data_IF_213529706693
#
_entry.id   IF_213529706693
#
_cell.length_a   1.000
_cell.length_b   1.000
_cell.length_c   1.000
_cell.angle_alpha   90.00
_cell.angle_beta   90.00
_cell.angle_gamma   90.00
#
_symmetry.space_group_name_H-M   'P 1'
#
loop_
_entity.id
_entity.type
_entity.pdbx_description
1 polymer ?
#
# COMPACT_ATOMS: atom_id res chain seq x y z
N UNK A 1 -16.94 4.49 -26.28
CA UNK A 1 -15.81 4.79 -27.01
C UNK A 1 -15.54 3.30 -27.76
N UNK A 2 -16.28 2.14 -27.86
CA UNK A 2 -15.75 0.71 -28.50
C UNK A 2 -14.13 0.08 -28.00
N UNK A 3 -13.55 0.56 -26.49
CA UNK A 3 -12.45 0.32 -26.41
C UNK A 3 -13.06 -0.94 -25.85
N UNK A 4 -11.86 -2.35 -26.02
CA UNK A 4 -11.98 -3.57 -25.14
C UNK A 4 -10.99 -3.72 -24.64
N UNK A 5 -10.84 -4.50 -23.25
CA UNK A 5 -9.88 -4.51 -22.67
C UNK A 5 -9.01 -5.73 -23.25
N UNK A 6 -7.56 -5.22 -23.11
CA UNK A 6 -6.96 -6.15 -23.94
C UNK A 6 -6.21 -7.34 -22.87
N UNK A 7 -7.07 -7.39 -22.13
CA UNK A 7 -6.29 -8.42 -20.83
C UNK A 7 -4.98 -8.37 -20.55
N UNK A 8 -4.35 -6.99 -20.98
CA UNK A 8 -2.60 -7.10 -20.67
C UNK A 8 -2.66 -6.16 -18.95
N UNK A 9 -3.55 -5.70 -18.76
CA UNK A 9 -3.37 -4.91 -17.26
C UNK A 9 -2.63 -3.61 -17.30
N UNK A 10 -2.25 -2.85 -16.52
CA UNK A 10 -1.42 -1.72 -16.21
C UNK A 10 -0.40 -2.00 -16.26
N UNK A 11 0.15 -0.66 -17.13
CA UNK A 11 1.52 -0.24 -17.49
C UNK A 11 2.05 0.74 -16.61
N UNK A 12 3.29 0.48 -15.98
CA UNK A 12 3.94 2.01 -15.60
C UNK A 12 5.30 2.36 -15.99
N UNK A 13 5.43 3.15 -16.49
CA UNK A 13 7.07 3.24 -17.06
C UNK A 13 7.53 3.88 -16.33
N UNK A 14 8.82 3.86 -15.63
CA UNK A 14 9.73 4.71 -14.67
C UNK A 14 10.62 4.96 -16.26
N UNK A 15 10.99 6.82 -16.31
CA UNK A 15 11.90 7.06 -16.94
C UNK A 15 13.48 6.51 -16.88
N UNK A 16 14.22 6.40 -17.87
CA UNK A 16 15.44 6.11 -17.68
C UNK A 16 16.72 6.58 -16.74
N UNK A 17 16.14 8.09 -16.75
CA UNK A 17 17.30 9.19 -16.37
C UNK A 17 16.41 9.07 -14.56
N UNK A 18 15.73 8.02 -14.19
CA UNK A 18 15.31 7.90 -12.83
C UNK A 18 16.21 7.40 -12.33
N UNK A 19 16.67 8.16 -10.74
CA UNK A 19 17.60 7.67 -9.88
C UNK A 19 17.75 6.52 -9.03
N UNK A 20 18.52 5.47 -9.65
CA UNK A 20 18.50 4.37 -8.43
C UNK A 20 18.45 4.46 -7.29
N UNK A 21 17.28 3.68 -6.41
CA UNK A 21 17.38 4.37 -4.84
C UNK A 21 17.37 3.01 -4.25
N UNK A 22 17.39 2.06 -4.72
CA UNK A 22 17.80 0.39 -4.29
C UNK A 22 18.88 0.59 -3.47
N UNK A 23 20.09 1.25 -3.57
CA UNK A 23 21.10 1.66 -3.31
C UNK A 23 21.39 1.93 -2.20
N UNK A 24 20.34 2.79 -1.65
CA UNK A 24 20.11 3.85 -0.46
C UNK A 24 19.61 3.02 0.60
N UNK A 25 18.98 1.77 0.06
CA UNK A 25 18.14 0.39 1.72
C UNK A 25 19.70 -0.04 1.98
N UNK A 26 19.45 -0.20 3.29
CA UNK A 26 20.19 -1.31 3.81
C UNK A 26 20.87 -2.52 3.93
N UNK A 27 21.34 -3.46 4.01
CA UNK A 27 21.55 -4.50 3.25
C UNK A 27 21.30 -5.13 3.80
N UNK A 28 19.89 -5.39 5.02
CA UNK A 28 19.27 -6.37 5.78
C UNK A 28 17.73 -6.40 4.68
N UNK A 29 17.55 -4.97 3.79
CA UNK A 29 16.53 -5.11 2.69
C UNK A 29 17.08 -5.89 1.55
N UNK A 30 18.34 -5.72 0.81
CA UNK A 30 18.45 -6.28 0.04
C UNK A 30 17.99 -7.45 -0.24
N UNK A 31 17.92 -8.05 0.25
CA UNK A 31 17.07 -9.83 0.07
C UNK A 31 16.09 -9.80 -0.14
N UNK A 32 15.03 -9.31 0.59
CA UNK A 32 13.36 -9.06 0.77
C UNK A 32 13.31 -7.98 1.36
N UNK A 33 12.12 -7.25 1.19
CA UNK A 33 11.07 -6.26 1.47
C UNK A 33 9.85 -6.27 1.73
N UNK A 34 8.97 -5.84 1.95
CA UNK A 34 7.68 -5.40 1.99
C UNK A 34 7.49 -4.02 1.62
N UNK A 35 6.86 -3.65 0.91
CA UNK A 35 6.57 -2.12 0.40
C UNK A 35 5.19 -1.73 1.22
N UNK A 36 5.30 -1.03 2.27
CA UNK A 36 4.19 -0.52 3.08
C UNK A 36 3.80 1.15 2.58
N UNK A 37 3.01 1.10 2.12
CA UNK A 37 2.44 2.29 1.19
C UNK A 37 1.49 3.19 2.36
N UNK A 38 1.73 4.33 3.33
CA UNK A 38 1.25 4.62 4.30
C UNK A 38 0.53 5.86 4.27
N UNK A 39 0.62 6.38 3.06
CA UNK A 39 0.23 8.10 2.26
C UNK A 39 -1.42 7.20 1.15
N UNK A 40 -2.05 8.22 1.42
CA UNK A 40 -3.26 8.45 0.75
C UNK A 40 -3.78 9.90 0.71
N UNK A 41 -4.59 10.24 -0.54
CA UNK A 41 -4.81 11.34 -0.67
C UNK A 41 -5.81 11.97 0.00
N UNK A 42 -6.59 11.15 1.15
CA UNK A 42 -7.90 11.05 2.23
C UNK A 42 -7.62 10.53 2.98
N UNK A 43 -8.11 11.57 4.52
CA UNK A 43 -8.06 11.05 5.73
C UNK A 43 -8.32 9.38 5.91
N UNK A 44 -9.32 9.55 5.31
CA UNK A 44 -10.50 8.08 5.79
C UNK A 44 -10.26 7.24 4.76
N UNK A 45 -8.77 7.16 3.92
CA UNK A 45 -8.46 5.98 3.25
C UNK A 45 -6.94 5.53 4.14
N UNK A 46 -6.74 6.37 5.08
CA UNK A 46 -5.55 5.93 5.55
C UNK A 46 -5.43 4.95 7.31
N UNK A 47 -5.24 4.34 7.55
CA UNK A 47 -5.39 3.23 8.45
C UNK A 47 -4.21 4.15 9.80
N UNK A 48 -5.22 3.80 10.49
CA UNK A 48 -4.62 4.69 11.68
C UNK A 48 -3.30 4.05 12.07
N UNK A 49 -2.29 5.27 13.27
CA UNK A 49 -1.13 4.73 13.19
C UNK A 49 -0.62 3.53 14.30
N UNK A 50 -1.44 3.38 15.48
CA UNK A 50 -1.97 2.02 15.85
C UNK A 50 -1.60 1.05 14.93
N UNK A 51 -2.60 0.69 14.25
CA UNK A 51 -2.83 -0.06 13.37
C UNK A 51 -1.68 -0.39 12.68
N UNK A 52 -1.01 0.47 11.84
CA UNK A 52 0.62 0.80 11.43
C UNK A 52 1.41 -0.35 11.98
N UNK A 53 1.42 0.34 13.41
CA UNK A 53 2.45 -0.14 14.87
C UNK A 53 2.16 -1.75 14.43
N UNK A 54 0.62 -2.53 14.68
CA UNK A 54 0.75 -3.22 15.03
C UNK A 54 0.92 -4.40 13.49
N UNK A 55 0.39 -4.16 12.39
CA UNK A 55 0.65 -4.45 11.40
C UNK A 55 2.36 -4.81 11.15
N UNK A 56 3.18 -3.62 11.61
CA UNK A 56 4.79 -3.76 11.05
C UNK A 56 4.92 -4.67 12.63
N UNK A 57 4.51 -4.49 13.37
CA UNK A 57 5.69 -5.74 14.46
C UNK A 57 4.81 -7.09 13.91
N UNK A 58 3.99 -7.34 13.25
CA UNK A 58 3.36 -8.71 12.82
C UNK A 58 4.17 -8.91 11.45
N UNK A 59 4.59 -8.49 10.30
CA UNK A 59 5.37 -8.80 9.52
C UNK A 59 6.45 -9.29 9.74
N UNK A 60 7.27 -10.16 9.16
CA UNK A 60 8.78 -10.54 9.51
C UNK A 60 9.75 -9.82 8.71
N UNK A 61 9.36 -9.62 7.18
CA UNK A 61 10.46 -9.27 6.55
C UNK A 61 10.24 -7.65 6.44
N UNK A 62 11.66 -6.77 6.31
CA UNK A 62 12.12 -5.70 6.65
C UNK A 62 10.77 -4.82 5.83
N UNK A 63 10.44 -3.67 5.98
CA UNK A 63 9.72 -2.42 5.56
C UNK A 63 9.82 -1.51 4.89
N UNK A 64 10.07 -0.86 3.81
CA UNK A 64 9.95 0.29 3.04
C UNK A 64 8.65 0.99 3.49
N UNK A 65 8.44 1.99 4.05
CA UNK A 65 7.47 2.71 4.03
C UNK A 65 7.60 4.13 3.08
N UNK A 66 6.48 3.92 2.19
CA UNK A 66 6.22 4.71 0.98
C UNK A 66 5.16 5.43 1.19
N UNK A 67 5.25 7.01 0.72
CA UNK A 67 3.74 7.85 1.06
C UNK A 67 4.80 9.62 0.46
N UNK A 68 3.81 9.94 0.65
CA UNK A 68 4.48 11.62 0.14
C UNK A 68 4.81 12.22 1.54
N UNK A 69 5.20 13.88 1.26
CA UNK A 69 5.63 14.81 2.51
C UNK A 69 5.11 14.74 3.74
N UNK A 70 3.25 14.62 3.54
CA UNK A 70 2.88 14.66 4.67
C UNK A 70 2.61 12.88 5.13
N UNK A 71 3.28 12.63 4.74
CA UNK A 71 3.39 11.15 5.84
C UNK A 71 4.71 10.89 6.47
N UNK A 72 5.86 11.91 6.16
CA UNK A 72 6.97 12.01 6.68
C UNK A 72 7.13 11.92 8.37
N UNK A 73 6.61 12.51 8.93
CA UNK A 73 6.65 12.91 10.38
C UNK A 73 5.69 11.19 10.72
N UNK A 74 4.49 10.57 10.57
CA UNK A 74 4.37 9.14 10.73
C UNK A 74 5.36 8.32 10.11
N UNK A 75 6.37 8.34 9.44
CA UNK A 75 7.33 7.22 8.91
C UNK A 75 8.39 7.43 9.82
N UNK A 76 8.92 8.66 9.92
CA UNK A 76 9.87 8.80 11.09
C UNK A 76 9.76 8.50 12.47
N UNK A 77 8.62 8.34 13.06
CA UNK A 77 7.80 7.74 13.93
C UNK A 77 7.84 6.23 14.52
N UNK A 78 7.63 5.68 12.79
CA UNK A 78 7.45 4.50 13.08
C UNK A 78 9.01 3.85 12.71
N UNK A 79 9.77 4.62 12.12
CA UNK A 79 11.37 3.87 12.20
C UNK A 79 12.00 4.02 13.53
N UNK A 80 11.42 5.01 14.15
CA UNK A 80 12.02 5.31 15.21
C UNK A 80 11.59 4.07 16.36
N UNK A 81 10.70 3.36 16.30
CA UNK A 81 9.76 2.49 16.87
C UNK A 81 10.59 1.39 16.49
N UNK A 82 10.70 1.20 15.19
CA UNK A 82 11.09 -0.12 14.94
C UNK A 82 12.39 -0.56 14.51
N UNK A 83 13.04 0.45 14.23
CA UNK A 83 15.05 0.58 14.19
C UNK A 83 14.94 0.34 12.84
N UNK A 84 15.73 -0.79 13.21
CA UNK A 84 16.77 -1.70 11.47
C UNK A 84 15.64 -2.22 10.48
N UNK A 85 14.48 -2.65 11.50
CA UNK A 85 13.27 -3.04 10.71
C UNK A 85 12.66 -2.33 9.42
N UNK A 86 12.40 -0.80 9.81
CA UNK A 86 12.27 0.19 8.87
C UNK A 86 12.79 1.17 8.18
N UNK A 87 12.64 1.11 6.88
CA UNK A 87 13.21 1.87 6.00
C UNK A 87 12.14 3.44 5.92
N UNK A 88 12.30 4.57 5.73
CA UNK A 88 11.38 5.31 6.10
C UNK A 88 11.84 5.96 4.58
N UNK A 89 11.18 6.06 3.19
CA UNK A 89 10.92 6.27 1.93
C UNK A 89 10.41 7.69 1.90
N UNK A 90 9.28 8.09 3.26
CA UNK A 90 7.81 9.07 2.90
C UNK A 90 8.70 10.46 2.55
N UNK A 91 8.09 11.27 1.40
CA UNK A 91 8.31 12.18 1.38
C UNK A 91 10.20 13.28 0.98
N UNK A 92 10.70 11.89 0.64
CA UNK A 92 12.02 11.93 0.80
C UNK A 92 12.37 11.47 -0.99
N UNK A 93 11.48 10.81 -1.76
CA UNK A 93 11.79 10.24 -2.92
C UNK A 93 10.52 10.71 -3.65
N UNK A 94 10.66 11.06 -5.02
CA UNK A 94 9.80 11.34 -6.12
C UNK A 94 8.97 10.22 -6.38
N UNK A 95 7.97 10.27 -7.08
CA UNK A 95 7.24 9.36 -7.64
C UNK A 95 7.49 7.88 -8.46
N UNK A 96 9.06 8.65 -9.05
CA UNK A 96 9.20 7.62 -10.15
C UNK A 96 10.21 6.53 -9.01
N UNK A 97 11.40 7.44 -8.32
CA UNK A 97 11.92 6.84 -7.73
C UNK A 97 11.31 5.41 -6.64
N UNK A 98 9.94 6.48 -5.82
CA UNK A 98 9.34 5.59 -4.88
C UNK A 98 8.75 4.49 -5.50
N UNK A 99 8.30 4.59 -6.74
CA UNK A 99 8.02 3.38 -7.79
C UNK A 99 9.02 2.38 -8.26
N UNK A 100 10.51 2.60 -7.73
CA UNK A 100 11.24 1.25 -7.86
C UNK A 100 11.18 1.00 -6.72
N UNK A 101 10.92 1.47 -5.13
CA UNK A 101 10.89 0.18 -3.80
C UNK A 101 9.09 -0.52 -4.29
N UNK A 102 8.28 -0.01 -5.00
CA UNK A 102 7.37 -0.89 -5.24
C UNK A 102 7.67 -1.94 -6.40
N UNK A 103 8.78 -1.53 -7.25
CA UNK A 103 8.84 -2.66 -8.27
C UNK A 103 9.94 -3.60 -7.61
N UNK A 104 10.94 -3.38 -6.47
CA UNK A 104 11.72 -4.13 -6.07
C UNK A 104 10.88 -5.08 -4.96
N UNK A 105 10.31 -4.71 -4.29
CA UNK A 105 9.15 -5.23 -3.20
C UNK A 105 8.74 -6.32 -3.44
N UNK A 106 8.88 -7.48 -2.61
CA UNK A 106 8.43 -8.48 -2.43
C UNK A 106 7.01 -8.85 -2.48
N UNK A 107 6.37 -8.16 -1.65
CA UNK A 107 4.91 -7.89 -1.26
C UNK A 107 5.07 -6.40 -1.61
N UNK A 108 3.33 -5.76 -1.94
CA UNK A 108 2.74 -4.31 -1.61
C UNK A 108 1.64 -4.38 -0.78
N UNK A 109 1.75 -3.45 0.57
CA UNK A 109 0.65 -3.56 1.16
C UNK A 109 0.06 -1.87 1.06
N UNK A 110 -1.01 -1.78 0.55
CA UNK A 110 -1.83 -0.61 -0.04
C UNK A 110 -2.88 0.06 0.73
N UNK A 111 -3.40 1.17 0.71
CA UNK A 111 -4.48 1.99 0.26
C UNK A 111 -4.78 1.97 -0.68
N UNK A 112 -6.39 2.12 -0.91
CA UNK A 112 -6.88 2.29 -2.19
C UNK A 112 -6.10 3.67 -3.02
N UNK A 113 -4.66 3.75 -3.32
CA UNK A 113 -4.25 4.95 -3.83
C UNK A 113 -3.62 4.28 -5.27
N UNK A 114 -2.79 5.85 -5.46
CA UNK A 114 -2.46 5.44 -7.17
C UNK A 114 -0.62 4.08 -7.11
N UNK A 115 -0.20 3.97 -5.91
CA UNK A 115 1.00 3.10 -5.32
C UNK A 115 0.18 1.93 -5.97
N UNK A 116 -1.15 1.69 -5.25
CA UNK A 116 -1.65 0.28 -5.57
C UNK A 116 -2.03 -0.32 -7.08
N UNK A 117 -1.85 1.08 -7.85
CA UNK A 117 -1.74 0.69 -9.26
C UNK A 117 -0.64 0.38 -9.79
N UNK A 118 -0.08 0.96 -9.40
CA UNK A 118 1.93 1.31 -9.96
C UNK A 118 2.09 -0.41 -9.19
N UNK A 119 1.98 -1.18 -7.86
CA UNK A 119 2.40 -2.34 -7.96
C UNK A 119 1.34 -3.27 -8.76
N UNK A 120 0.44 -3.07 -9.16
CA UNK A 120 -0.58 -4.37 -10.04
C UNK A 120 0.60 -3.99 -11.60
N UNK A 121 0.87 -2.71 -12.05
CA UNK A 121 1.70 -2.29 -13.20
C UNK A 121 2.96 -3.33 -12.80
N UNK A 122 3.35 -3.64 -11.88
CA UNK A 122 4.88 -4.52 -11.69
C UNK A 122 4.50 -5.99 -11.46
N UNK A 123 3.25 -6.44 -11.69
CA UNK A 123 2.50 -7.15 -11.25
C UNK A 123 2.93 -8.31 -9.99
N UNK A 124 3.11 -7.08 -8.86
CA UNK A 124 3.38 -6.96 -7.19
C UNK A 124 2.55 -8.15 -6.88
N UNK A 125 2.19 -8.45 -5.41
CA UNK A 125 1.52 -9.64 -4.66
C UNK A 125 0.96 -8.03 -4.05
N UNK A 126 -0.30 -7.84 -3.92
CA UNK A 126 -0.17 -7.18 -2.93
C UNK A 126 -1.71 -6.88 -1.78
N UNK A 127 -1.46 -6.88 -0.74
CA UNK A 127 -2.95 -6.44 -0.19
C UNK A 127 -3.52 -5.54 -0.24
N UNK A 128 -4.43 -4.77 -0.32
CA UNK A 128 -5.47 -3.61 0.00
C UNK A 128 -6.10 -3.54 0.73
N UNK A 129 -5.73 -2.63 1.63
CA UNK A 129 -6.53 -2.27 2.81
C UNK A 129 -7.67 -1.27 2.42
N UNK A 130 -9.26 -1.45 2.77
CA UNK A 130 -9.98 -0.69 2.13
C UNK A 130 -10.37 0.19 3.34
N UNK A 131 -10.95 1.35 3.12
CA UNK A 131 -11.33 2.23 4.21
C UNK A 131 -12.83 3.01 3.77
N UNK A 132 -12.70 3.96 3.17
CA UNK A 132 -13.93 5.06 3.27
C UNK A 132 -14.82 4.08 1.74
N UNK A 133 -13.83 3.36 1.07
CA UNK A 133 -13.87 2.81 -0.53
C UNK A 133 -14.10 1.49 -0.33
N UNK A 134 -14.58 0.58 -1.41
CA UNK A 134 -14.55 -0.74 -1.92
C UNK A 134 -14.51 -0.92 -3.17
N UNK A 135 -13.78 -2.48 -3.44
CA UNK A 135 -13.41 -2.75 -4.88
C UNK A 135 -14.86 -2.86 -5.21
N UNK A 136 -15.90 -2.79 -4.87
CA UNK A 136 -16.90 -2.55 -5.88
C UNK A 136 -17.47 -1.39 -6.40
N UNK A 137 -16.56 -0.18 -6.37
CA UNK A 137 -16.47 1.01 -6.44
C UNK A 137 -15.68 0.71 -8.27
N UNK A 138 -15.07 -0.46 -8.63
CA UNK A 138 -14.02 -0.57 -9.62
C UNK A 138 -12.62 -0.20 -9.94
N UNK A 139 -12.38 0.20 -8.48
CA UNK A 139 -10.90 0.33 -8.28
C UNK A 139 -9.49 -0.21 -7.16
N UNK A 140 -10.58 -1.53 -7.53
CA UNK A 140 -9.86 -2.98 -7.52
C UNK A 140 -8.34 -3.22 -7.83
N UNK A 141 -7.42 -3.73 -7.70
CA UNK A 141 -6.10 -4.00 -8.50
C UNK A 141 -6.24 -4.48 -9.57
N UNK A 142 -5.92 -4.30 -10.49
CA UNK A 142 -6.37 -4.91 -12.09
C UNK A 142 -4.51 -5.31 -12.58
N UNK A 143 -4.64 -6.73 -12.62
CA UNK A 143 -3.56 -7.20 -13.18
C UNK A 143 -3.72 -7.82 -14.11
N UNK A 144 -2.52 -8.46 -15.45
CA UNK A 144 -2.76 -8.99 -16.54
C UNK A 144 -3.66 -10.18 -16.03
N UNK A 145 -4.52 -10.70 -17.05
CA UNK A 145 -5.56 -11.95 -17.41
C UNK A 145 -4.61 -13.13 -16.93
N UNK A 146 -3.44 -13.42 -16.70
CA UNK A 146 -2.96 -14.74 -16.70
C UNK A 146 -1.85 -14.50 -15.51
N UNK A 147 -2.32 -13.63 -14.76
CA UNK A 147 -1.35 -13.30 -13.41
C UNK A 147 -2.02 -14.08 -12.55
N UNK A 148 -0.98 -14.63 -11.56
CA UNK A 148 -0.69 -15.50 -10.71
C UNK A 148 -0.45 -14.57 -9.58
N UNK A 149 -0.35 -13.76 -9.68
CA UNK A 149 0.05 -12.23 -8.68
C UNK A 149 -0.88 -12.49 -7.20
N UNK A 150 -0.42 -13.11 -6.31
CA UNK A 150 -1.45 -13.46 -5.15
C UNK A 150 -2.17 -11.59 -4.96
N UNK A 151 -3.88 -11.42 -4.84
CA UNK A 151 -4.27 -10.43 -4.04
C UNK A 151 -5.23 -10.70 -3.25
N UNK A 152 -5.38 -9.39 -2.07
CA UNK A 152 -6.00 -9.68 -0.77
C UNK A 152 -6.45 -8.25 -0.83
N UNK A 153 -7.58 -8.42 -0.84
CA UNK A 153 -8.74 -7.12 -0.37
C UNK A 153 -9.06 -6.82 1.39
N UNK A 154 -8.63 -6.37 1.84
CA UNK A 154 -8.49 -6.18 3.34
C UNK A 154 -10.10 -4.97 3.48
N UNK A 155 -11.17 -5.67 3.98
CA UNK A 155 -12.22 -5.26 3.98
C UNK A 155 -12.79 -5.49 5.40
N UNK A 156 -13.00 -4.59 6.28
CA UNK A 156 -14.20 -5.14 7.46
C UNK A 156 -15.18 -5.43 7.33
N UNK A 157 -15.72 -6.88 7.62
CA UNK A 157 -17.17 -7.48 7.22
C UNK A 157 -18.40 -6.74 7.87
N UNK A 158 -19.54 -6.84 7.14
CA UNK A 158 -20.95 -6.19 7.45
C UNK A 158 -20.66 -4.91 7.81
N UNK A 159 -19.92 -4.06 7.54
CA UNK A 159 -19.95 -2.57 7.75
C UNK A 159 -20.66 -1.89 6.95
N UNK A 160 -22.06 -1.28 6.83
CA UNK A 160 -23.33 -1.13 6.17
C UNK A 160 -22.72 0.33 5.60
N UNK A 161 -22.08 1.12 6.71
CA UNK A 161 -21.69 2.45 5.91
C UNK A 161 -20.26 2.45 4.76
N UNK A 162 -19.89 1.24 4.48
CA UNK A 162 -19.15 0.87 3.95
C UNK A 162 -19.39 0.37 2.02
N UNK A 163 -19.11 1.25 0.89
CA UNK A 163 -18.65 2.70 0.71
C UNK A 163 -19.31 3.88 1.32
N UNK A 164 -18.28 4.53 2.22
CA UNK A 164 -19.76 6.08 2.23
C UNK A 164 -18.74 7.03 1.34
N UNK A 165 -18.43 6.91 0.44
CA UNK A 165 -17.85 7.77 -0.74
C UNK A 165 -17.22 7.00 -1.61
N UNK A 166 -17.35 7.97 -2.89
CA UNK A 166 -16.55 7.11 -4.14
C UNK A 166 -15.30 7.56 -4.06
N UNK A 167 -14.82 8.56 -3.84
CA UNK A 167 -13.09 8.75 -3.68
C UNK A 167 -12.49 9.05 -2.26
N UNK A 168 -12.94 8.99 -1.38
CA UNK A 168 -12.55 9.16 0.18
C UNK A 168 -12.78 10.94 0.56
N UNK A 169 -12.66 11.24 1.57
CA UNK A 169 -12.95 12.71 2.44
C UNK A 169 -12.00 12.88 3.53
N UNK A 170 -11.77 13.29 4.10
CA UNK A 170 -10.91 14.48 4.92
C UNK A 170 -11.36 14.03 6.53
N UNK A 171 -12.56 13.17 6.85
CA UNK A 171 -13.07 13.13 7.71
C UNK A 171 -14.35 11.71 7.49
N UNK A 172 -14.89 11.16 8.60
CA UNK A 172 -15.17 9.85 8.50
C UNK A 172 -16.91 10.66 8.99
N UNK A 173 -18.13 10.46 8.08
CA UNK A 173 -19.11 10.90 8.03
C UNK A 173 -19.87 11.07 9.38
N UNK A 174 -19.55 9.26 9.86
CA UNK A 174 -20.31 8.71 10.76
C UNK A 174 -19.57 8.19 12.26
N UNK A 175 -18.35 9.49 12.22
CA UNK A 175 -17.14 9.69 13.28
C UNK A 175 -16.92 8.21 14.16
N UNK A 176 -17.26 7.22 13.80
CA UNK A 176 -16.47 6.12 14.42
C UNK A 176 -15.23 5.70 13.65
N UNK A 177 -14.97 5.80 12.56
CA UNK A 177 -13.84 5.39 11.29
C UNK A 177 -13.33 3.34 11.62
N UNK A 178 -14.90 2.71 11.87
CA UNK A 178 -14.96 1.72 11.92
C UNK A 178 -13.80 0.75 10.74
N UNK A 179 -14.16 0.93 9.27
CA UNK A 179 -13.50 0.50 8.51
C UNK A 179 -11.83 0.58 8.61
N UNK A 180 -11.35 1.61 9.00
CA UNK A 180 -9.88 1.07 9.32
C UNK A 180 -9.78 0.95 10.74
N UNK A 181 -10.17 1.38 11.78
CA UNK A 181 -10.14 1.16 12.90
C UNK A 181 -10.31 -0.50 13.51
N UNK A 182 -11.29 -1.30 12.80
CA UNK A 182 -11.88 -2.84 12.39
C UNK A 182 -10.80 -3.28 11.82
N UNK A 183 -9.63 -3.20 11.00
CA UNK A 183 -9.15 -3.91 10.08
C UNK A 183 -8.54 -4.85 11.20
N UNK A 184 -8.16 -6.09 10.54
CA UNK A 184 -7.56 -7.91 11.06
C UNK A 184 -6.19 -7.43 10.49
N UNK A 185 -5.28 -6.43 11.34
CA UNK A 185 -3.75 -6.58 10.93
C UNK A 185 -3.32 -7.63 11.01
N UNK A 186 -3.58 -8.82 11.44
CA UNK A 186 -2.69 -9.86 12.09
C UNK A 186 -3.09 -10.93 11.04
N UNK A 187 -4.27 -10.85 10.24
CA UNK A 187 -4.99 -11.52 9.20
C UNK A 187 -4.15 -10.68 8.07
N UNK A 188 -3.82 -9.37 7.75
CA UNK A 188 -3.39 -9.01 6.83
C UNK A 188 -1.87 -9.64 6.89
N UNK A 189 -0.63 -9.34 8.02
CA UNK A 189 0.57 -9.69 8.14
C UNK A 189 0.18 -11.23 7.96
N UNK A 190 -0.60 -12.42 8.13
CA UNK A 190 -0.54 -13.41 7.90
C UNK A 190 -0.10 -13.73 6.25
N UNK A 191 -1.32 -13.04 5.34
CA UNK A 191 -1.35 -12.90 3.80
C UNK A 191 -0.22 -12.47 3.55
N UNK A 192 0.79 -11.33 3.59
CA UNK A 192 2.03 -10.95 3.17
C UNK A 192 2.92 -12.39 3.88
N UNK A 193 3.21 -12.70 5.28
CA UNK A 193 4.00 -13.41 5.21
C UNK A 193 3.96 -14.77 5.22
N UNK A 194 3.03 -15.32 4.43
CA UNK A 194 2.84 -16.62 3.62
C UNK A 194 3.44 -16.92 2.19
N UNK A 195 4.23 -16.51 1.79
CA UNK A 195 4.87 -16.21 0.68
C UNK A 195 6.20 -16.45 0.90
#
# INVERSE_FOLDING_TARGET
LGVVDDGKGLDYFIPSHTKSVINDLPENFKPAYVGLVIGASYFNKKIPLEKLSALIASIKLPIVLIGGPDDREVGVALQQAFGDRVFNACGVYNMNESALFVKHAQYVVSHDTGFLHIACAFNKPTVTIWGATTPALQFSALYPANSDSPRYDAIVPNLKCQPCTKQGSNHCPKGHFNCMQLQNTDLIAAKVNAL
#
